data_IF_388213732613
#
_entry.id   IF_388213732613
#
_cell.length_a   1.000
_cell.length_b   1.000
_cell.length_c   1.000
_cell.angle_alpha   90.00
_cell.angle_beta   90.00
_cell.angle_gamma   90.00
#
_symmetry.space_group_name_H-M   'P 1'
#
loop_
_entity.id
_entity.type
_entity.pdbx_description
1 polymer ?
#
# COMPACT_ATOMS: atom_id res chain seq x y z
N UNK A 1 12.43 -19.37 10.74
CA UNK A 1 11.11 -18.75 11.15
C UNK A 1 10.50 -18.38 9.82
N UNK A 2 9.53 -18.35 10.17
CA UNK A 2 8.47 -17.36 8.94
C UNK A 2 8.43 -15.87 9.58
N UNK A 3 9.10 -15.07 8.86
CA UNK A 3 9.01 -13.52 8.83
C UNK A 3 7.77 -13.10 8.12
N UNK A 4 7.00 -12.86 9.22
CA UNK A 4 5.79 -12.52 9.17
C UNK A 4 5.67 -11.27 8.07
N UNK A 5 5.28 -11.32 6.77
CA UNK A 5 5.68 -10.29 5.88
C UNK A 5 4.63 -9.39 6.69
N UNK A 6 6.33 -8.20 7.28
CA UNK A 6 5.73 -6.86 7.81
C UNK A 6 4.76 -5.90 6.46
N UNK A 7 3.76 -6.20 6.31
CA UNK A 7 2.53 -5.19 5.50
C UNK A 7 1.91 -4.09 6.25
N UNK A 8 3.30 -3.51 6.44
CA UNK A 8 3.45 -2.19 7.29
C UNK A 8 1.95 -1.47 6.66
N UNK A 9 0.81 -1.02 7.21
CA UNK A 9 -0.27 -0.38 7.02
C UNK A 9 0.06 0.70 6.19
N UNK A 10 0.48 0.93 5.08
CA UNK A 10 0.77 2.05 4.47
C UNK A 10 -0.45 3.45 4.63
N UNK A 11 -0.01 4.94 5.40
CA UNK A 11 -0.91 5.07 5.31
C UNK A 11 -0.61 6.31 3.94
N UNK A 12 -2.00 7.15 3.65
CA UNK A 12 -2.20 7.75 2.80
C UNK A 12 -1.30 9.12 2.74
N UNK A 13 -0.27 9.56 2.52
CA UNK A 13 0.48 10.51 2.63
C UNK A 13 -0.67 11.80 2.19
N UNK A 14 -2.09 12.08 1.68
CA UNK A 14 -2.70 13.27 1.83
C UNK A 14 -3.03 13.53 3.06
N UNK A 15 -4.33 12.36 3.73
CA UNK A 15 -5.03 12.29 4.40
C UNK A 15 -4.84 11.10 5.57
N UNK A 16 -3.93 10.80 5.51
CA UNK A 16 -3.37 9.56 6.92
C UNK A 16 -4.27 8.79 6.78
N UNK A 17 -5.30 8.16 6.02
CA UNK A 17 -5.97 7.04 6.07
C UNK A 17 -5.07 5.98 5.83
N UNK A 18 -5.59 4.94 6.13
CA UNK A 18 -5.17 3.45 6.21
C UNK A 18 -5.41 3.13 4.66
N UNK A 19 -4.19 3.17 4.12
CA UNK A 19 -4.24 2.98 2.23
C UNK A 19 -4.71 1.29 2.08
N UNK A 20 -5.63 1.34 1.26
CA UNK A 20 -6.47 -0.33 0.83
C UNK A 20 -5.45 -0.86 -0.53
N UNK A 21 -5.00 -2.05 -0.19
CA UNK A 21 -4.61 -2.56 -1.21
C UNK A 21 -5.53 -3.31 -2.42
N UNK A 22 -5.97 -2.78 -4.02
CA UNK A 22 -6.57 -2.91 -4.60
C UNK A 22 -5.52 -3.22 -5.98
N UNK A 23 -5.69 -4.65 -5.99
CA UNK A 23 -4.95 -5.57 -7.13
C UNK A 23 -3.45 -5.18 -7.40
N UNK A 24 -3.04 -4.87 -6.02
CA UNK A 24 -1.46 -5.01 -5.89
C UNK A 24 -1.66 -3.21 -5.59
N UNK A 25 -1.77 -2.70 -6.10
CA UNK A 25 -1.39 -1.23 -6.16
C UNK A 25 -1.95 -0.60 -4.48
N UNK A 26 -1.78 0.42 -3.88
CA UNK A 26 -2.02 0.85 -2.40
C UNK A 26 -2.89 1.97 -2.92
N UNK A 27 -4.13 1.78 -2.46
CA UNK A 27 -5.28 2.88 -3.14
C UNK A 27 -5.90 3.62 -1.80
N UNK A 28 -6.19 4.91 -1.59
CA UNK A 28 -6.96 5.56 -0.66
C UNK A 28 -8.19 5.68 -0.96
N UNK A 29 -8.83 5.25 -0.47
CA UNK A 29 -10.78 5.37 -0.61
C UNK A 29 -11.32 6.29 -0.26
N UNK A 30 -10.56 7.56 0.87
CA UNK A 30 -10.67 8.80 1.49
C UNK A 30 -10.57 9.69 0.15
N UNK A 31 -9.43 9.71 -0.52
CA UNK A 31 -9.57 10.68 -1.76
C UNK A 31 -8.51 10.33 -3.16
N UNK A 32 -9.25 9.29 -3.26
CA UNK A 32 -8.86 8.13 -4.55
C UNK A 32 -7.37 8.80 -4.66
N UNK A 33 -6.63 8.83 -4.11
CA UNK A 33 -5.35 8.50 -4.50
C UNK A 33 -4.49 7.01 -4.21
N UNK A 34 -3.81 7.15 -5.67
CA UNK A 34 -2.93 5.58 -6.28
C UNK A 34 -1.75 5.94 -6.30
N UNK A 35 -1.22 4.70 -5.30
CA UNK A 35 0.41 4.20 -5.27
C UNK A 35 0.62 3.59 -7.05
N UNK A 36 0.66 4.49 -8.14
CA UNK A 36 1.02 3.98 -8.94
C UNK A 36 2.34 3.46 -9.45
N UNK A 37 3.34 3.84 -8.09
CA UNK A 37 4.46 3.07 -8.41
C UNK A 37 5.10 1.84 -7.68
N UNK A 38 3.49 0.81 -7.09
CA UNK A 38 3.48 0.21 -6.45
C UNK A 38 4.03 -1.24 -7.73
N UNK A 39 4.39 -1.05 -9.14
CA UNK A 39 4.67 -1.50 -9.54
C UNK A 39 5.83 -2.42 -9.89
N UNK A 40 6.72 -1.99 -8.94
CA UNK A 40 7.65 -2.70 -8.52
C UNK A 40 8.11 -3.24 -6.92
N UNK A 41 7.71 -4.94 -6.57
CA UNK A 41 7.72 -5.44 -5.95
C UNK A 41 8.31 -6.72 -5.76
N UNK A 42 9.54 -6.36 -6.98
CA UNK A 42 10.28 -7.61 -7.06
C UNK A 42 10.70 -8.52 -5.57
N UNK A 43 9.64 -9.05 -5.04
CA UNK A 43 10.26 -10.66 -3.49
C UNK A 43 12.00 -10.59 -4.15
N UNK A 44 12.54 -10.16 -3.70
CA UNK A 44 14.11 -11.03 -3.28
C UNK A 44 14.21 -11.93 -2.35
#
# INVERSE_FOLDING_TARGET
MLETPYYASRQCPQCSSTLSNVQGLAACPECEWIDADARVQPSV
#
